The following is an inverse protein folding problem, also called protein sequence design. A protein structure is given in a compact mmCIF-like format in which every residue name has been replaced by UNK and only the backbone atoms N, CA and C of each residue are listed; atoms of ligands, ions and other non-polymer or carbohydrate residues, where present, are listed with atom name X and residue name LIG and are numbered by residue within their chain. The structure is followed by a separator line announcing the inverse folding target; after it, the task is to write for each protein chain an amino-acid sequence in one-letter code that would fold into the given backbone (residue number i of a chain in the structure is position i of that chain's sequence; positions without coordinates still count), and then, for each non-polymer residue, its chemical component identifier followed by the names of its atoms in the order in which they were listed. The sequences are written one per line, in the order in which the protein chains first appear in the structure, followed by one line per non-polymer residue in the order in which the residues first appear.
data_IF_331627282807
#
_entry.id   IF_331627282807
#
_cell.length_a   1.000
_cell.length_b   1.000
_cell.length_c   1.000
_cell.angle_alpha   90.00
_cell.angle_beta   90.00
_cell.angle_gamma   90.00
#
_symmetry.space_group_name_H-M   'P 1'
#
loop_
_entity.id
_entity.type
_entity.pdbx_description
1 polymer ?
#
# COMPACT_ATOMS: atom_id res chain seq x y z
N UNK A 1 21.22 14.88 27.21
CA UNK A 1 20.25 13.77 27.24
C UNK A 1 19.09 14.17 27.15
N UNK A 2 18.16 14.18 26.24
CA UNK A 2 16.61 14.29 26.09
C UNK A 2 15.67 13.09 26.99
N UNK A 3 15.32 13.53 27.75
CA UNK A 3 14.41 12.79 28.56
C UNK A 3 12.82 11.74 27.48
N UNK A 4 13.27 10.77 27.15
CA UNK A 4 12.02 9.50 26.71
C UNK A 4 11.22 10.34 27.28
N UNK A 5 10.18 10.36 26.26
CA UNK A 5 8.74 10.82 26.43
C UNK A 5 8.62 9.69 27.73
N UNK A 6 8.28 10.12 28.86
CA UNK A 6 7.51 8.84 29.77
C UNK A 6 6.72 8.31 29.31
N UNK A 7 6.61 7.05 29.07
CA UNK A 7 4.97 6.52 29.19
C UNK A 7 3.96 5.46 30.43
N UNK A 8 3.37 6.28 30.55
CA UNK A 8 3.03 5.82 32.18
C UNK A 8 2.82 4.56 32.53
N UNK A 9 2.46 3.81 31.79
CA UNK A 9 2.05 2.36 31.78
C UNK A 9 3.46 1.58 31.84
N UNK A 10 4.69 2.14 31.13
CA UNK A 10 5.51 1.69 31.13
C UNK A 10 6.57 2.22 32.54
N UNK A 11 6.21 3.18 33.02
CA UNK A 11 7.20 3.84 34.06
C UNK A 11 6.61 3.38 35.19
N UNK A 12 5.18 2.81 35.33
CA UNK A 12 4.48 2.05 36.70
C UNK A 12 4.54 1.04 36.62
N UNK A 13 5.15 -0.25 35.47
CA UNK A 13 5.34 -1.53 35.50
C UNK A 13 6.78 -1.47 36.05
N UNK A 14 7.75 -0.44 35.68
CA UNK A 14 9.15 -0.46 35.99
C UNK A 14 9.08 0.16 37.75
N UNK A 15 8.50 0.69 38.27
CA UNK A 15 8.18 0.97 39.56
C UNK A 15 7.93 -0.03 40.24
N UNK A 16 6.77 -0.67 40.11
CA UNK A 16 6.25 -2.07 40.42
C UNK A 16 7.06 -3.44 40.40
N UNK A 17 8.21 -2.99 39.74
CA UNK A 17 8.92 -4.00 39.45
C UNK A 17 8.12 -5.51 38.29
N UNK A 18 7.37 -4.84 37.44
CA UNK A 18 6.57 -5.97 36.63
C UNK A 18 7.46 -6.02 35.28
N UNK A 19 8.32 -6.12 35.55
CA UNK A 19 8.68 -6.52 33.84
C UNK A 19 10.04 -7.51 33.89
N UNK A 20 9.67 -8.68 35.18
CA UNK A 20 11.09 -9.48 34.93
C UNK A 20 10.82 -10.62 34.55
N UNK A 21 9.54 -10.73 34.04
CA UNK A 21 9.15 -11.94 33.34
C UNK A 21 8.15 -12.24 32.20
N UNK A 22 8.08 -13.07 31.66
CA UNK A 22 7.40 -13.08 30.15
C UNK A 22 6.29 -12.27 30.32
N UNK A 23 5.08 -13.33 31.28
CA UNK A 23 4.05 -12.81 31.32
C UNK A 23 3.11 -11.86 32.15
N UNK A 24 4.80 -10.87 32.72
CA UNK A 24 4.85 -9.83 33.14
C UNK A 24 4.43 -8.62 31.91
N UNK A 25 5.50 -8.87 31.11
CA UNK A 25 5.78 -7.94 30.06
C UNK A 25 4.96 -7.98 29.20
N UNK A 26 4.26 -9.45 28.60
CA UNK A 26 3.11 -9.98 27.83
C UNK A 26 1.62 -8.57 28.32
N UNK A 27 1.54 -9.17 29.50
CA UNK A 27 0.61 -7.90 30.64
C UNK A 27 1.00 -6.37 29.96
N UNK A 28 2.14 -5.87 30.12
CA UNK A 28 1.98 -4.28 30.20
C UNK A 28 2.07 -4.03 28.53
N UNK A 29 2.47 -4.93 27.39
CA UNK A 29 2.30 -4.88 26.39
C UNK A 29 0.97 -4.21 25.88
N UNK A 30 0.03 -5.89 26.22
CA UNK A 30 -1.50 -5.81 26.07
C UNK A 30 -2.19 -4.67 26.60
N UNK A 31 -1.99 -4.14 27.35
CA UNK A 31 -1.83 -2.84 28.41
C UNK A 31 -2.23 -1.64 27.38
N UNK A 32 -0.60 -1.61 26.42
CA UNK A 32 -0.02 -0.39 25.82
C UNK A 32 -0.63 -0.76 24.57
N UNK A 33 -1.02 -1.80 23.82
CA UNK A 33 -2.22 -1.51 23.05
C UNK A 33 -3.71 -1.43 22.83
N UNK A 34 -4.02 -1.76 24.61
CA UNK A 34 -5.44 -1.55 24.46
C UNK A 34 -5.47 0.19 25.08
N UNK A 35 -4.70 0.61 25.44
CA UNK A 35 -4.83 2.27 25.75
C UNK A 35 -4.47 2.63 24.55
N UNK A 36 -3.60 2.26 23.58
CA UNK A 36 -2.89 2.70 22.33
C UNK A 36 -2.64 3.87 22.56
N UNK A 37 -2.54 5.41 21.96
CA UNK A 37 -1.84 6.94 22.11
C UNK A 37 -3.69 7.64 21.36
N UNK A 38 -3.86 8.52 22.56
CA UNK A 38 -5.11 9.16 21.65
C UNK A 38 -4.65 9.80 20.26
N UNK A 39 -5.93 10.16 19.14
CA UNK A 39 -5.45 10.33 17.79
C UNK A 39 -4.90 12.12 18.12
N UNK A 40 -3.65 12.01 17.24
CA UNK A 40 -2.51 13.17 17.51
C UNK A 40 -4.24 14.43 16.86
N UNK A 41 -4.57 15.47 17.94
CA UNK A 41 -5.82 16.39 17.38
C UNK A 41 -5.07 17.87 16.76
N UNK A 42 -3.67 18.07 16.76
CA UNK A 42 -2.78 18.52 16.24
C UNK A 42 -3.07 19.56 14.97
N UNK A 43 -3.62 20.35 14.37
CA UNK A 43 -4.38 21.07 13.48
C UNK A 43 -3.38 20.59 11.78
N UNK A 44 -3.79 19.08 11.46
CA UNK A 44 -3.31 18.42 10.54
C UNK A 44 -4.22 19.13 9.49
N UNK A 45 -4.13 19.49 8.28
CA UNK A 45 -5.28 20.25 6.88
C UNK A 45 -6.70 19.01 6.90
N UNK A 46 -7.70 19.68 6.66
CA UNK A 46 -8.73 19.66 6.62
C UNK A 46 -9.25 17.86 5.70
N UNK A 47 -8.24 17.68 5.06
CA UNK A 47 -8.36 16.30 4.37
C UNK A 47 -7.78 15.29 5.31
N UNK A 48 -7.08 15.09 6.79
CA UNK A 48 -7.74 14.41 7.38
C UNK A 48 -8.49 14.05 8.00
N UNK A 49 -9.33 15.04 8.53
CA UNK A 49 -10.63 15.14 8.99
C UNK A 49 -11.71 13.34 8.56
N UNK A 50 -11.96 13.32 7.17
CA UNK A 50 -12.21 12.12 6.73
C UNK A 50 -10.98 11.03 6.98
N UNK A 51 -10.09 10.64 7.48
CA UNK A 51 -8.75 10.18 7.88
C UNK A 51 -9.36 9.81 9.58
N UNK A 52 -9.87 10.96 10.33
CA UNK A 52 -10.20 10.78 11.95
C UNK A 52 -11.56 10.10 11.68
N UNK A 53 -12.52 10.20 10.82
CA UNK A 53 -13.89 9.79 10.67
C UNK A 53 -14.16 8.33 10.68
N UNK A 54 -12.71 7.20 10.03
CA UNK A 54 -12.59 5.93 9.55
C UNK A 54 -12.62 4.64 11.01
N UNK A 55 -12.84 5.17 12.34
CA UNK A 55 -12.46 4.26 12.66
C UNK A 55 -12.71 5.04 14.71
N UNK A 56 -13.14 4.01 15.82
CA UNK A 56 -13.40 4.45 16.93
C UNK A 56 -12.21 5.28 17.78
N UNK A 57 -11.16 4.43 17.03
CA UNK A 57 -9.63 4.81 17.47
C UNK A 57 -8.54 5.71 16.80
N UNK A 58 -9.45 6.27 15.95
CA UNK A 58 -9.01 7.31 14.95
C UNK A 58 -7.58 7.30 14.21
N UNK A 59 -6.64 8.19 13.85
CA UNK A 59 -5.85 7.94 13.23
C UNK A 59 -4.25 7.92 13.81
N UNK A 60 -3.46 7.16 13.99
CA UNK A 60 -2.20 7.19 14.93
C UNK A 60 -2.93 6.41 15.57
N UNK A 61 -3.88 5.93 16.53
CA UNK A 61 -3.73 4.90 17.89
C UNK A 61 -2.83 3.99 18.07
N UNK A 62 -2.13 3.70 17.19
CA UNK A 62 -0.94 2.62 16.88
C UNK A 62 0.01 3.40 16.36
N UNK A 63 0.39 4.37 16.50
CA UNK A 63 1.53 5.06 15.82
C UNK A 63 2.47 5.04 15.38
N UNK A 64 3.52 3.53 16.48
CA UNK A 64 4.67 2.91 15.86
C UNK A 64 4.43 1.49 14.73
N UNK A 65 3.05 1.19 14.72
CA UNK A 65 2.44 -0.21 13.93
C UNK A 65 2.53 1.04 12.46
N UNK A 66 2.23 2.20 12.50
CA UNK A 66 1.73 3.09 11.48
C UNK A 66 2.65 3.47 10.95
N UNK A 67 3.78 3.90 11.40
CA UNK A 67 4.68 4.19 10.92
C UNK A 67 6.12 2.81 10.22
N UNK A 68 5.85 1.88 11.07
CA UNK A 68 6.22 0.67 10.37
C UNK A 68 5.89 0.10 8.98
N UNK A 69 4.42 0.42 8.70
CA UNK A 69 3.68 0.08 7.32
C UNK A 69 4.14 0.89 6.64
N UNK A 70 4.04 2.38 7.05
CA UNK A 70 4.63 3.56 6.26
C UNK A 70 6.17 3.29 5.46
N UNK A 71 6.88 2.91 6.43
CA UNK A 71 8.20 2.44 6.04
C UNK A 71 8.17 1.67 5.28
N UNK A 72 7.57 0.16 4.93
CA UNK A 72 7.40 -1.10 4.74
C UNK A 72 6.96 -0.75 3.37
N UNK A 73 6.04 -0.18 3.17
CA UNK A 73 5.25 0.17 1.92
C UNK A 73 6.37 1.81 1.07
N UNK A 74 7.66 2.09 2.20
CA UNK A 74 7.94 3.27 1.43
C UNK A 74 7.47 4.73 1.14
N UNK A 75 6.29 5.01 1.86
CA UNK A 75 5.84 6.30 1.76
C UNK A 75 6.48 7.27 1.66
N UNK A 76 7.48 7.15 2.84
CA UNK A 76 8.25 8.56 3.11
C UNK A 76 8.73 8.55 1.89
N UNK A 77 9.13 7.64 0.89
CA UNK A 77 9.90 8.48 -0.76
C UNK A 77 9.19 8.99 -1.65
N UNK A 78 8.04 9.06 -1.45
CA UNK A 78 7.05 10.03 -2.11
C UNK A 78 7.46 10.88 -2.22
N UNK A 79 7.91 12.01 -1.43
CA UNK A 79 8.36 13.44 -1.88
C UNK A 79 9.45 13.22 -2.92
N UNK A 80 10.54 12.48 -3.19
CA UNK A 80 11.86 12.60 -3.75
C UNK A 80 11.04 11.99 -5.13
N UNK A 81 10.29 11.42 -5.27
CA UNK A 81 10.32 11.24 -7.02
C UNK A 81 9.49 11.76 -7.69
N UNK A 82 8.45 13.08 -7.23
CA UNK A 82 8.10 14.33 -7.81
C UNK A 82 9.02 15.97 -7.36
N UNK A 83 9.98 15.83 -7.64
CA UNK A 83 10.89 16.55 -7.61
C UNK A 83 10.86 17.97 -8.20
N UNK A 84 9.98 17.72 -9.90
CA UNK A 84 10.70 18.95 -10.54
C UNK A 84 8.79 18.92 -11.53
N UNK A 85 7.77 19.23 -11.14
CA UNK A 85 6.93 19.31 -11.66
C UNK A 85 5.70 19.62 -10.92
N UNK A 86 5.02 20.22 -10.61
CA UNK A 86 3.62 20.59 -10.40
C UNK A 86 2.58 20.02 -11.00
N UNK A 87 2.61 18.49 -11.11
CA UNK A 87 1.70 17.38 -11.93
C UNK A 87 0.29 17.44 -10.88
N UNK A 88 -0.86 18.08 -11.09
CA UNK A 88 -1.99 18.11 -10.60
C UNK A 88 -1.95 19.04 -9.20
N UNK A 89 -2.90 19.17 -8.57
CA UNK A 89 -3.64 19.66 -7.29
C UNK A 89 -2.47 19.09 -6.22
N UNK A 90 -2.11 18.06 -6.35
CA UNK A 90 -2.13 16.95 -5.16
C UNK A 90 -0.24 17.23 -5.03
N UNK A 91 -0.23 17.90 -4.08
CA UNK A 91 1.47 18.09 -3.32
C UNK A 91 2.01 16.53 -3.03
N UNK A 92 3.54 16.49 -2.85
CA UNK A 92 3.81 15.33 -2.41
C UNK A 92 3.39 14.51 -0.66
N UNK A 93 2.90 15.91 -0.37
CA UNK A 93 2.12 14.85 0.96
C UNK A 93 0.54 14.53 0.97
N UNK A 94 -0.23 14.89 -0.21
CA UNK A 94 -1.47 14.91 -0.43
C UNK A 94 -2.07 13.44 -0.51
N UNK A 95 -1.29 12.91 -1.41
CA UNK A 95 -1.57 11.28 -1.47
C UNK A 95 -1.81 10.70 -0.32
N UNK A 96 -0.98 10.35 0.61
CA UNK A 96 -0.44 9.30 1.60
C UNK A 96 -1.35 9.27 2.10
N UNK A 97 -2.08 10.73 2.62
CA UNK A 97 -3.05 10.61 3.54
C UNK A 97 -4.48 10.23 3.65
N UNK A 98 -5.00 9.33 2.36
CA UNK A 98 -6.09 8.79 2.15
C UNK A 98 -5.75 7.39 3.04
N UNK A 99 -4.18 6.77 2.00
CA UNK A 99 -4.57 5.84 2.41
C UNK A 99 -3.97 5.09 3.73
N UNK A 100 -2.98 6.18 4.48
CA UNK A 100 -2.62 5.91 5.55
C UNK A 100 -4.16 5.95 6.44
N UNK A 101 -5.38 6.67 6.51
CA UNK A 101 -6.32 6.36 7.08
C UNK A 101 -7.05 4.92 7.10
N UNK A 102 -6.83 4.40 5.29
CA UNK A 102 -7.37 2.81 5.33
C UNK A 102 -6.88 2.33 5.83
N UNK A 103 -5.10 2.36 5.95
CA UNK A 103 -3.78 1.39 6.74
C UNK A 103 -4.73 1.52 8.24
N UNK A 104 -4.80 2.73 8.74
CA UNK A 104 -5.10 2.82 9.82
C UNK A 104 -6.46 2.18 10.54
N UNK A 105 -7.20 2.27 9.71
CA UNK A 105 -8.77 1.38 9.79
C UNK A 105 -8.25 0.19 10.01
N UNK A 106 -7.87 -0.32 9.24
CA UNK A 106 -7.45 -1.98 9.12
C UNK A 106 -6.24 -2.27 10.11
N UNK A 107 -5.60 -1.79 11.02
CA UNK A 107 -4.66 -1.90 11.91
C UNK A 107 -5.60 -1.76 13.04
N UNK A 108 -6.44 -0.81 13.31
CA UNK A 108 -7.15 -0.65 14.32
C UNK A 108 -8.09 -1.90 14.54
N UNK A 109 -9.15 -2.05 13.23
CA UNK A 109 -9.80 -3.32 13.16
C UNK A 109 -9.17 -4.56 13.68
N UNK A 110 -7.72 -4.68 13.75
CA UNK A 110 -7.23 -5.90 14.12
C UNK A 110 -7.31 -7.42 13.47
N UNK A 111 -8.01 -6.89 12.38
CA UNK A 111 -8.46 -8.94 11.83
C UNK A 111 -8.10 -8.95 10.31
N UNK A 112 -7.48 -10.46 9.96
CA UNK A 112 -7.00 -10.43 8.95
C UNK A 112 -6.03 -9.44 8.36
N UNK A 113 -5.46 -8.55 8.79
CA UNK A 113 -4.63 -7.59 8.86
C UNK A 113 -3.89 -7.26 7.62
N UNK A 114 -2.80 -8.52 7.13
CA UNK A 114 -1.87 -8.84 6.16
C UNK A 114 -3.05 -8.64 4.71
N UNK A 115 -4.33 -9.75 4.47
CA UNK A 115 -5.15 -10.23 3.57
C UNK A 115 -5.87 -8.69 3.08
N UNK A 116 -6.22 -7.24 4.26
CA UNK A 116 -7.21 -6.64 3.79
C UNK A 116 -5.99 -5.41 3.14
N UNK A 117 -4.81 -5.42 4.20
CA UNK A 117 -3.82 -4.43 3.34
C UNK A 117 -3.48 -4.58 1.73
N UNK A 118 -3.48 -6.09 1.62
CA UNK A 118 -2.88 -6.76 0.28
C UNK A 118 -4.16 -6.34 -0.51
N UNK A 119 -5.35 -6.79 -0.31
CA UNK A 119 -6.55 -7.67 -1.23
C UNK A 119 -8.12 -6.82 -1.33
N UNK A 120 -8.02 -6.17 0.08
CA UNK A 120 -9.28 -5.33 0.18
C UNK A 120 -9.84 -4.51 -0.83
N UNK A 121 -11.38 -4.22 -0.60
CA UNK A 121 -11.86 -3.66 -1.78
C UNK A 121 -11.84 -2.09 -1.26
N UNK A 122 -11.46 -1.49 0.10
CA UNK A 122 -11.46 -0.45 0.73
C UNK A 122 -10.78 0.77 0.07
N UNK A 123 -9.36 0.30 -0.80
CA UNK A 123 -8.80 0.85 -1.62
C UNK A 123 -9.10 1.28 -3.09
N UNK A 124 -10.34 0.56 -3.59
CA UNK A 124 -11.10 0.88 -4.28
C UNK A 124 -12.19 1.48 -4.83
N UNK A 125 -11.69 2.99 -5.53
CA UNK A 125 -12.84 4.20 -5.88
C UNK A 125 -13.45 4.02 -6.70
N UNK A 126 -14.14 2.47 -6.71
CA UNK A 126 -15.51 2.30 -8.13
C UNK A 126 -16.61 3.34 -7.57
N UNK A 127 -17.20 3.70 -8.81
CA UNK A 127 -18.32 4.38 -8.70
C UNK A 127 -19.14 3.89 -7.45
N UNK A 128 -19.64 2.66 -7.63
CA UNK A 128 -20.64 1.66 -6.70
C UNK A 128 -19.99 2.05 -5.51
N UNK A 129 -18.71 1.83 -4.98
CA UNK A 129 -18.20 2.08 -3.93
C UNK A 129 -18.08 3.09 -3.37
N UNK A 130 -17.87 4.69 -4.09
CA UNK A 130 -17.81 6.04 -3.24
C UNK A 130 -19.54 6.27 -3.48
N UNK A 131 -20.32 5.60 -3.86
CA UNK A 131 -21.54 6.24 -3.72
C UNK A 131 -22.34 5.41 -2.53
N UNK A 132 -21.55 3.88 -2.42
CA UNK A 132 -22.23 3.35 -0.96
C UNK A 132 -21.67 4.04 -0.11
N UNK A 133 -20.49 4.82 0.09
CA UNK A 133 -19.55 5.11 1.33
C UNK A 133 -20.35 6.74 1.27
N UNK A 134 -20.66 7.67 0.61
CA UNK A 134 -21.31 8.63 0.59
C UNK A 134 -23.10 8.39 1.00
N UNK A 135 -23.57 7.38 0.74
CA UNK A 135 -24.59 6.90 1.41
C UNK A 135 -25.09 7.22 2.60
N UNK A 136 -24.11 5.79 3.12
CA UNK A 136 -23.75 5.81 4.43
C UNK A 136 -23.47 6.76 5.77
N UNK A 137 -22.21 7.16 5.29
CA UNK A 137 -21.77 9.13 5.51
C UNK A 137 -23.21 10.00 5.61
N UNK A 138 -23.89 9.92 4.60
CA UNK A 138 -25.04 10.68 4.82
C UNK A 138 -26.27 10.76 5.51
N UNK A 139 -26.56 9.14 5.65
CA UNK A 139 -27.30 8.43 6.55
C UNK A 139 -26.86 8.89 8.00
N UNK A 140 -25.59 8.90 8.55
CA UNK A 140 -25.54 9.19 9.57
C UNK A 140 -24.90 10.75 10.54
N UNK A 141 -24.90 11.52 9.20
CA UNK A 141 -25.28 12.92 9.26
C UNK A 141 -26.30 13.21 9.86
N UNK A 142 -28.01 12.79 8.51
CA UNK A 142 -28.95 12.73 9.18
C UNK A 142 -29.42 12.15 9.98
N UNK A 143 -29.03 11.29 10.62
CA UNK A 143 -29.49 10.66 12.16
C UNK A 143 -29.35 12.31 13.28
N UNK A 144 -27.96 13.20 12.80
CA UNK A 144 -27.54 14.12 13.60
C UNK A 144 -28.23 15.04 13.61
N UNK A 145 -28.49 15.54 12.35
CA UNK A 145 -28.80 17.15 11.54
C UNK A 145 -30.17 17.47 12.30
N UNK A 146 -30.21 18.97 12.97
CA UNK A 146 -31.11 19.32 13.09
C UNK A 146 -32.11 19.43 11.97
N UNK A 147 -34.00 19.42 12.39
CA UNK A 147 -34.72 19.45 11.16
C UNK A 147 -34.22 20.66 9.82
N UNK A 148 -34.70 21.85 10.60
CA UNK A 148 -33.99 23.27 9.49
C UNK A 148 -32.73 23.08 8.68
N UNK A 149 -31.63 21.81 8.71
CA UNK A 149 -30.61 21.94 8.41
C UNK A 149 -30.59 20.03 6.97
N UNK A 150 -31.82 19.52 7.26
CA UNK A 150 -31.96 18.42 6.25
C UNK A 150 -32.29 18.80 4.90
N UNK A 151 -32.92 19.99 4.56
CA UNK A 151 -33.42 20.01 3.28
C UNK A 151 -31.72 20.65 2.20
N UNK A 152 -31.11 20.79 3.18
CA UNK A 152 -29.63 21.92 2.58
C UNK A 152 -28.88 20.13 2.32
N UNK A 153 -28.82 19.32 3.31
CA UNK A 153 -28.13 17.78 3.87
C UNK A 153 -28.39 17.18 2.27
N UNK A 154 -29.98 16.84 2.38
CA UNK A 154 -30.30 16.23 0.88
C UNK A 154 -29.64 16.90 -0.24
N UNK A 155 -30.38 18.11 -0.56
CA UNK A 155 -29.35 19.11 -1.86
C UNK A 155 -27.78 18.25 -1.67
N UNK A 156 -27.27 18.77 -0.86
CA UNK A 156 -25.57 18.24 -0.90
C UNK A 156 -25.43 17.20 -1.31
N UNK A 157 -25.94 15.93 -0.64
CA UNK A 157 -25.71 14.64 -0.78
C UNK A 157 -26.17 14.38 -2.53
N UNK A 158 -27.58 14.96 -2.89
CA UNK A 158 -28.09 14.27 -4.73
C UNK A 158 -26.84 15.37 -5.52
N UNK A 159 -26.12 16.48 -5.33
CA UNK A 159 -25.55 17.23 -6.10
C UNK A 159 -23.99 16.42 -5.77
N UNK A 160 -23.68 15.77 -4.99
CA UNK A 160 -21.99 14.83 -4.70
C UNK A 160 -22.52 13.52 -5.74
N UNK A 161 -23.70 13.28 -5.24
CA UNK A 161 -24.30 12.01 -5.76
C UNK A 161 -23.75 11.36 -7.48
N UNK A 162 -24.70 12.78 -7.90
CA UNK A 162 -24.55 13.30 -9.38
C UNK A 162 -23.04 13.09 -9.75
N UNK A 163 -22.18 14.47 -9.05
CA UNK A 163 -21.00 13.99 -9.62
C UNK A 163 -19.71 12.68 -9.28
N UNK A 164 -19.77 11.90 -8.41
CA UNK A 164 -19.99 10.78 -8.46
C UNK A 164 -20.07 9.82 -9.76
N UNK A 165 -21.24 9.81 -9.77
CA UNK A 165 -22.22 9.02 -11.29
C UNK A 165 -21.41 9.35 -12.53
N UNK A 166 -21.04 11.00 -12.82
CA UNK A 166 -20.65 11.27 -13.98
C UNK A 166 -19.09 10.89 -13.93
N UNK A 167 -18.75 11.14 -12.79
CA UNK A 167 -16.66 11.36 -12.72
C UNK A 167 -16.14 9.71 -12.47
N UNK A 168 -16.77 8.87 -11.85
CA UNK A 168 -16.33 7.27 -11.24
C UNK A 168 -16.95 6.81 -11.93
N UNK A 169 -16.00 5.35 -12.42
CA UNK A 169 -16.69 4.45 -13.74
C UNK A 169 -16.96 2.95 -12.43
N UNK A 170 -17.34 2.13 -12.51
CA UNK A 170 -18.46 1.07 -12.22
C UNK A 170 -17.17 0.35 -11.73
N UNK A 171 -16.64 0.04 -12.86
CA UNK A 171 -15.10 -1.37 -13.06
C UNK A 171 -14.28 -1.48 -11.58
N UNK A 172 -13.75 -2.21 -10.95
CA UNK A 172 -13.21 -2.91 -10.25
C UNK A 172 -11.89 -2.73 -10.80
N UNK A 173 -10.78 -1.75 -10.45
CA UNK A 173 -9.57 -1.80 -11.18
C UNK A 173 -8.65 -1.61 -9.84
N UNK A 174 -8.94 -1.39 -8.58
CA UNK A 174 -7.61 -1.68 -6.71
C UNK A 174 -8.32 -2.49 -6.20
N UNK A 175 -7.73 -3.48 -5.87
CA UNK A 175 -7.34 -4.28 -4.49
C UNK A 175 -6.16 -3.93 -3.81
N UNK A 176 -6.39 -3.60 -2.60
CA UNK A 176 -5.06 -3.52 -1.27
C UNK A 176 -4.30 -2.45 -2.11
N UNK A 177 -3.13 -2.09 -1.17
CA UNK A 177 -2.47 -0.82 -0.98
C UNK A 177 -1.50 -1.28 -2.08
N UNK A 178 -1.29 -2.10 -3.04
CA UNK A 178 0.05 -2.67 -4.11
C UNK A 178 -0.88 -1.20 -5.41
N UNK A 179 -2.27 -1.57 -5.21
CA UNK A 179 -2.83 -0.81 -6.56
C UNK A 179 -3.33 0.43 -5.98
N UNK A 180 -3.04 1.23 -4.67
CA UNK A 180 -3.26 1.92 -4.21
C UNK A 180 -2.53 3.60 -4.98
N UNK A 181 -2.72 4.73 -5.54
CA UNK A 181 -2.09 5.67 -6.06
C UNK A 181 -0.52 5.94 -4.98
N UNK A 182 -0.71 6.03 -3.77
CA UNK A 182 0.55 6.77 -3.10
C UNK A 182 1.38 5.18 -3.28
N UNK A 183 1.32 3.81 -2.98
CA UNK A 183 2.07 2.82 -3.32
C UNK A 183 2.72 2.70 -4.52
N UNK A 184 1.92 3.22 -5.89
CA UNK A 184 2.18 2.95 -7.38
C UNK A 184 3.26 4.12 -7.82
N UNK A 185 2.58 5.30 -7.06
CA UNK A 185 3.90 6.83 -7.20
C UNK A 185 5.03 6.55 -6.90
N UNK A 186 4.93 5.64 -5.17
CA UNK A 186 6.24 5.51 -4.57
C UNK A 186 7.41 5.07 -5.46
N UNK A 187 7.10 4.04 -6.27
CA UNK A 187 7.77 3.11 -7.08
C UNK A 187 7.23 3.59 -8.31
N UNK A 188 7.08 4.42 -8.86
CA UNK A 188 7.45 5.50 -10.00
C UNK A 188 8.61 6.17 -10.33
N UNK A 189 9.22 6.24 -11.55
CA UNK A 189 9.88 7.51 -11.60
C UNK A 189 9.06 8.76 -12.21
N UNK A 190 10.03 10.15 -11.56
CA UNK A 190 9.25 11.04 -12.32
C UNK A 190 8.32 11.29 -13.48
N UNK A 191 8.75 10.68 -14.19
CA UNK A 191 7.67 10.94 -15.69
C UNK A 191 7.14 9.60 -16.24
N UNK A 192 7.47 8.88 -15.82
CA UNK A 192 7.23 7.23 -15.90
C UNK A 192 6.51 6.19 -14.83
N UNK A 193 6.08 5.40 -15.19
CA UNK A 193 5.75 4.42 -14.76
C UNK A 193 7.00 3.34 -14.56
N UNK A 194 7.51 2.49 -13.58
CA UNK A 194 8.28 1.69 -13.09
C UNK A 194 7.67 -0.11 -12.84
N UNK A 195 7.73 -1.10 -13.86
CA UNK A 195 7.39 -2.35 -13.60
C UNK A 195 8.39 -2.93 -12.84
N UNK A 196 9.76 -2.43 -13.29
CA UNK A 196 10.91 -3.35 -12.72
C UNK A 196 11.21 -2.87 -11.44
N UNK A 197 11.25 -1.59 -10.95
CA UNK A 197 10.62 -1.29 -9.12
C UNK A 197 9.41 -1.85 -8.60
N UNK A 198 8.76 -2.07 -9.05
CA UNK A 198 7.26 -2.53 -8.73
C UNK A 198 7.69 -3.82 -8.38
N UNK A 199 8.08 -4.25 -9.58
CA UNK A 199 8.32 -6.24 -9.16
C UNK A 199 9.12 -6.77 -8.53
N UNK A 200 10.47 -5.75 -8.66
CA UNK A 200 11.30 -5.97 -7.42
C UNK A 200 11.25 -5.77 -6.30
N UNK A 201 10.17 -4.75 -5.42
CA UNK A 201 9.69 -4.32 -4.42
C UNK A 201 8.95 -5.55 -3.85
N UNK A 202 8.04 -6.32 -4.88
CA UNK A 202 7.05 -7.30 -4.34
C UNK A 202 8.07 -9.08 -4.45
N UNK A 203 8.89 -8.97 -5.26
CA UNK A 203 9.69 -10.07 -4.86
C UNK A 203 11.00 -10.24 -3.87
N UNK A 204 11.11 -9.14 -3.21
CA UNK A 204 12.64 -8.68 -1.95
C UNK A 204 11.62 -8.43 -0.96
N UNK A 205 9.96 -7.68 -0.74
CA UNK A 205 9.79 -7.24 0.32
C UNK A 205 8.53 -8.75 1.15
N UNK A 206 7.82 -8.86 -0.37
CA UNK A 206 6.58 -9.86 -0.17
C UNK A 206 7.05 -11.31 -0.22
N UNK A 207 7.64 -11.86 -1.66
CA UNK A 207 8.03 -13.33 -2.25
C UNK A 207 9.71 -13.79 -1.08
N UNK A 208 10.12 -12.63 -0.30
CA UNK A 208 11.37 -12.86 0.27
C UNK A 208 12.78 -13.69 -0.73
N UNK A 209 12.80 -13.27 -1.62
CA UNK A 209 13.75 -13.62 -2.67
C UNK A 209 14.45 -12.43 -2.97
N UNK A 210 15.23 -12.76 -3.55
CA UNK A 210 16.74 -11.71 -3.90
C UNK A 210 16.65 -11.31 -5.48
N UNK A 211 17.70 -10.29 -5.58
CA UNK A 211 17.45 -9.88 -7.01
C UNK A 211 18.65 -9.80 -6.88
N UNK A 212 19.66 -10.38 -8.10
CA UNK A 212 20.86 -10.07 -7.55
C UNK A 212 21.26 -8.23 -8.43
N UNK A 213 22.37 -7.68 -7.59
CA UNK A 213 22.80 -6.68 -7.61
C UNK A 213 23.21 -6.39 -9.87
N UNK A 214 23.21 -5.29 -10.24
CA UNK A 214 23.27 -4.95 -11.30
C UNK A 214 24.68 -5.14 -11.38
N UNK A 215 25.25 -5.97 -12.62
CA UNK A 215 26.71 -6.32 -13.01
C UNK A 215 27.22 -5.18 -13.11
N UNK A 216 28.29 -4.69 -12.68
CA UNK A 216 29.56 -4.09 -13.01
C UNK A 216 29.95 -3.72 -15.06
N UNK A 217 29.44 -2.34 -15.54
CA UNK A 217 29.44 -2.13 -16.61
C UNK A 217 28.48 -2.41 -17.46
N UNK A 218 27.05 -2.51 -16.91
CA UNK A 218 25.96 -2.90 -17.78
C UNK A 218 25.37 -1.25 -17.41
N UNK A 219 24.93 -0.92 -18.82
CA UNK A 219 24.33 0.19 -19.16
C UNK A 219 23.16 0.01 -18.62
N UNK A 220 22.12 0.02 -17.98
CA UNK A 220 20.70 -0.29 -17.81
C UNK A 220 20.15 0.71 -18.52
N UNK A 221 19.63 1.06 -19.75
CA UNK A 221 18.71 1.84 -20.40
C UNK A 221 17.88 1.01 -21.14
N UNK A 222 16.79 1.73 -21.18
CA UNK A 222 15.43 1.57 -22.02
C UNK A 222 15.62 2.44 -22.76
N UNK A 223 15.57 1.91 -24.41
CA UNK A 223 15.62 2.47 -25.74
C UNK A 223 14.93 3.35 -25.77
N UNK A 224 14.85 4.94 -26.06
CA UNK A 224 14.43 5.81 -26.52
C UNK A 224 12.98 5.77 -27.36
N UNK A 225 12.61 4.49 -27.34
CA UNK A 225 11.42 4.47 -28.84
C UNK A 225 9.88 4.92 -28.79
N UNK A 226 9.74 6.21 -29.17
CA UNK A 226 8.82 6.87 -28.54
C UNK A 226 7.46 5.93 -29.44
N UNK A 227 7.47 5.48 -30.08
CA UNK A 227 6.27 5.11 -30.80
C UNK A 227 5.82 3.21 -30.45
N UNK A 228 6.58 3.05 -29.07
CA UNK A 228 6.13 2.04 -28.41
C UNK A 228 6.28 2.21 -27.13
N UNK A 229 5.04 1.43 -26.80
CA UNK A 229 4.55 1.28 -25.56
C UNK A 229 5.71 0.51 -24.54
N UNK A 230 6.17 0.99 -23.05
CA UNK A 230 6.83 0.96 -22.24
C UNK A 230 7.13 -0.88 -22.23
N UNK A 231 5.68 -1.52 -22.29
CA UNK A 231 5.91 -2.56 -22.17
C UNK A 231 6.78 -3.60 -23.85
N UNK A 232 6.30 -3.09 -24.83
CA UNK A 232 6.90 -3.44 -26.19
C UNK A 232 8.38 -2.66 -25.79
N UNK A 233 8.82 -2.13 -24.99
CA UNK A 233 10.54 -1.23 -25.25
C UNK A 233 11.32 -2.52 -24.48
N UNK A 234 10.74 -2.99 -23.26
CA UNK A 234 11.04 -4.35 -22.49
C UNK A 234 11.40 -5.14 -23.04
N UNK A 235 11.04 -5.42 -24.25
CA UNK A 235 11.47 -6.78 -25.15
C UNK A 235 13.33 -6.74 -24.95
N UNK A 236 13.77 -5.98 -25.04
CA UNK A 236 14.72 -5.86 -25.30
C UNK A 236 15.89 -6.39 -24.01
N UNK A 237 14.67 -6.22 -22.70
CA UNK A 237 15.19 -7.28 -21.39
C UNK A 237 15.27 -8.54 -21.12
N UNK A 238 14.97 -9.22 -22.72
CA UNK A 238 15.00 -10.65 -22.64
C UNK A 238 15.40 -11.36 -22.91
N UNK A 239 16.37 -10.43 -23.27
CA UNK A 239 17.90 -11.47 -23.67
C UNK A 239 18.42 -11.71 -22.82
N UNK A 240 19.31 -12.89 -23.15
CA UNK A 240 20.02 -14.02 -22.46
C UNK A 240 20.60 -13.37 -20.89
N UNK A 241 21.61 -11.87 -21.12
CA UNK A 241 22.31 -11.35 -19.83
C UNK A 241 21.28 -11.07 -18.92
N UNK A 242 19.66 -9.91 -19.85
CA UNK A 242 19.31 -9.22 -19.02
C UNK A 242 18.52 -9.78 -18.34
N UNK A 243 17.93 -11.08 -18.83
CA UNK A 243 17.30 -11.95 -18.34
C UNK A 243 17.67 -12.60 -17.12
N UNK A 244 18.61 -12.86 -16.76
CA UNK A 244 19.16 -13.13 -15.63
C UNK A 244 18.50 -12.80 -14.23
N UNK A 245 18.34 -11.55 -13.97
CA UNK A 245 17.53 -10.64 -13.53
C UNK A 245 16.28 -10.21 -13.57
N UNK A 246 16.02 -10.19 -14.53
CA UNK A 246 14.58 -9.32 -15.47
C UNK A 246 13.44 -10.42 -14.92
N UNK A 247 14.18 -11.59 -14.84
CA UNK A 247 12.92 -12.48 -14.75
C UNK A 247 12.32 -12.92 -13.34
N UNK A 248 13.11 -12.30 -12.40
CA UNK A 248 12.84 -12.05 -11.30
C UNK A 248 11.45 -11.00 -10.81
N UNK A 249 11.89 -9.71 -11.77
CA UNK A 249 10.76 -8.65 -11.34
C UNK A 249 9.67 -8.13 -12.35
N UNK A 250 10.20 -8.51 -13.64
CA UNK A 250 9.33 -7.89 -14.49
C UNK A 250 8.43 -8.62 -14.65
N UNK A 251 7.67 -9.92 -14.38
CA UNK A 251 6.50 -10.58 -14.76
C UNK A 251 5.69 -10.38 -13.41
N UNK A 252 6.06 -9.81 -12.50
CA UNK A 252 5.59 -9.11 -11.22
C UNK A 252 5.24 -7.63 -11.00
N UNK A 253 5.99 -7.27 -11.98
CA UNK A 253 5.97 -6.01 -12.20
C UNK A 253 4.77 -5.33 -12.89
N UNK A 254 4.90 -6.38 -14.27
CA UNK A 254 4.40 -6.05 -15.68
C UNK A 254 2.74 -6.03 -15.30
N UNK A 255 2.10 -6.66 -14.47
CA UNK A 255 0.89 -6.64 -13.63
C UNK A 255 0.26 -5.60 -13.31
N UNK A 256 0.87 -4.56 -12.79
CA UNK A 256 0.75 -2.80 -12.64
C UNK A 256 0.78 -1.84 -14.34
N UNK A 257 0.91 -2.44 -15.05
CA UNK A 257 1.01 -1.77 -16.31
C UNK A 257 -0.47 -1.18 -17.03
N UNK A 258 -1.23 -1.86 -16.29
CA UNK A 258 -2.61 -0.84 -16.18
C UNK A 258 -3.10 0.41 -14.96
N UNK A 259 -1.34 0.65 -14.71
CA UNK A 259 -1.38 2.06 -13.53
C UNK A 259 -0.76 2.93 -14.90
N UNK A 260 -0.60 4.16 -13.95
CA UNK A 260 0.21 5.19 -15.09
C UNK A 260 1.11 5.45 -13.66
N UNK A 261 1.96 6.37 -13.63
CA UNK A 261 3.37 6.62 -13.00
C UNK A 261 2.24 7.58 -11.29
N UNK A 262 1.24 8.13 -11.46
CA UNK A 262 0.93 8.72 -10.73
C UNK A 262 -0.49 7.46 -9.78
N UNK A 263 -0.38 6.28 -10.73
CA UNK A 263 -1.13 5.14 -10.22
C UNK A 263 -2.48 5.52 -10.84
N UNK A 264 -3.19 6.51 -11.57
CA UNK A 264 -4.14 6.16 -12.49
C UNK A 264 -4.98 5.19 -13.04
N UNK A 265 -5.87 4.77 -13.54
CA UNK A 265 -5.90 3.49 -13.89
C UNK A 265 -6.17 3.62 -15.70
N UNK A 266 -5.48 3.05 -16.51
CA UNK A 266 -5.32 3.05 -18.12
C UNK A 266 -6.26 2.13 -19.01
N UNK A 267 -6.75 2.66 -19.51
CA UNK A 267 -7.55 1.50 -20.38
C UNK A 267 -6.93 1.65 -21.68
N UNK A 268 -5.84 2.43 -22.33
CA UNK A 268 -5.10 2.07 -23.17
C UNK A 268 -3.89 3.46 -23.37
N UNK A 269 -2.62 3.18 -23.93
CA UNK A 269 -1.84 4.50 -24.54
C UNK A 269 -2.22 4.35 -25.78
N UNK A 270 -1.84 5.70 -25.59
CA UNK A 270 -2.48 6.82 -27.32
C UNK A 270 -1.53 7.46 -27.44
N UNK A 271 -0.73 7.28 -28.63
CA UNK A 271 0.63 7.48 -29.27
C UNK A 271 0.30 8.68 -30.29
N UNK A 272 0.76 10.03 -30.68
CA UNK A 272 0.41 11.24 -31.18
C UNK A 272 1.62 11.31 -32.03
N UNK A 273 1.75 11.04 -32.93
CA UNK A 273 2.72 10.87 -34.39
C UNK A 273 3.01 12.41 -34.21
N UNK A 274 2.51 13.10 -34.09
CA UNK A 274 2.88 15.01 -34.50
C UNK A 274 4.16 15.52 -33.36
N UNK A 275 3.60 14.65 -31.82
CA UNK A 275 4.38 14.90 -30.97
C UNK A 275 5.34 13.98 -30.48
N UNK A 276 5.54 12.88 -31.23
CA UNK A 276 6.45 11.76 -30.88
C UNK A 276 6.45 11.40 -29.36
N UNK A 277 5.73 11.34 -29.34
CA UNK A 277 4.90 10.71 -27.62
C UNK A 277 4.09 9.86 -27.18
N UNK A 278 3.71 9.18 -26.13
CA UNK A 278 2.32 9.12 -25.65
C UNK A 278 1.42 10.30 -25.05
N UNK A 279 0.30 10.13 -25.08
CA UNK A 279 -0.08 11.61 -24.49
C UNK A 279 -0.86 10.42 -22.90
N UNK A 280 0.29 12.21 -22.51
CA UNK A 280 -0.09 11.53 -20.87
C UNK A 280 -1.64 12.56 -20.44
N UNK A 281 -2.34 12.98 -20.95
CA UNK A 281 -3.94 13.29 -20.31
C UNK A 281 -4.21 13.04 -19.40
N UNK A 282 -4.10 13.80 -18.44
CA UNK A 282 -4.47 13.90 -17.18
C UNK A 282 -5.90 14.37 -16.42
N UNK A 283 -6.76 14.10 -17.55
CA UNK A 283 -8.03 14.26 -17.28
C UNK A 283 -9.34 12.89 -18.40
N UNK A 284 -9.30 12.13 -17.42
CA UNK A 284 -10.10 10.79 -18.47
C UNK A 284 -11.15 10.93 -19.13
N UNK A 285 -11.72 12.28 -19.53
CA UNK A 285 -13.03 12.72 -20.43
C UNK A 285 -12.04 12.79 -21.62
N UNK A 286 -11.03 13.58 -22.31
CA UNK A 286 -10.35 14.28 -22.84
C UNK A 286 -9.69 13.39 -24.21
N UNK A 287 -9.57 12.17 -23.95
CA UNK A 287 -9.36 10.92 -25.06
C UNK A 287 -10.29 11.04 -25.95
N UNK A 288 -11.95 10.93 -25.69
CA UNK A 288 -12.89 10.89 -26.30
C UNK A 288 -12.69 11.95 -27.42
N UNK A 289 -12.32 13.45 -27.24
CA UNK A 289 -12.02 14.25 -28.41
C UNK A 289 -10.85 14.07 -29.20
N UNK A 290 -9.94 13.16 -28.32
CA UNK A 290 -8.87 12.91 -29.34
C UNK A 290 -8.94 11.99 -30.68
N UNK A 291 -9.92 10.98 -30.66
CA UNK A 291 -9.92 9.81 -31.13
C UNK A 291 -10.72 10.82 -33.12
N UNK A 292 -10.11 12.22 -33.21
CA UNK A 292 -10.48 12.76 -34.66
C UNK A 292 -8.88 13.38 -35.17
N UNK A 293 -8.05 12.94 -34.13
CA UNK A 293 -6.33 13.91 -34.84
C UNK A 293 -5.36 12.71 -35.37
N UNK A 294 -5.56 11.62 -35.79
CA UNK A 294 -4.61 10.83 -36.25
C UNK A 294 -3.89 10.26 -35.13
N UNK A 295 -4.19 10.23 -33.41
CA UNK A 295 -3.81 9.40 -32.69
C UNK A 295 -3.53 7.61 -33.08
N UNK A 296 -2.65 6.96 -32.81
CA UNK A 296 -2.62 5.55 -33.00
C UNK A 296 -2.90 5.43 -31.44
N UNK A 297 -3.85 4.05 -31.21
CA UNK A 297 -4.46 3.38 -29.72
C UNK A 297 -3.62 2.19 -29.86
N UNK A 298 -2.70 2.04 -28.69
CA UNK A 298 -2.05 0.91 -28.24
C UNK A 298 -2.80 0.07 -27.08
N UNK A 299 -3.16 -1.33 -27.22
CA UNK A 299 -3.93 -1.86 -25.89
C UNK A 299 -2.74 -2.08 -24.43
N UNK A 300 -3.47 -1.72 -23.30
CA UNK A 300 -2.89 -2.22 -22.47
C UNK A 300 -2.72 -3.58 -22.11
N UNK A 301 -1.17 -3.89 -21.91
CA UNK A 301 -1.24 -5.14 -21.59
C UNK A 301 -0.48 -5.79 -20.05
N UNK A 302 -1.54 -5.66 -19.15
CA UNK A 302 -1.42 -5.89 -17.73
C UNK A 302 -0.81 -7.43 -17.27
N UNK A 303 -0.70 -8.41 -18.33
CA UNK A 303 -0.48 -10.00 -17.81
C UNK A 303 0.78 -9.97 -17.45
N UNK A 304 0.98 -10.70 -16.27
CA UNK A 304 2.18 -11.12 -15.00
C UNK A 304 2.20 -12.73 -15.31
N UNK A 305 3.43 -12.78 -14.39
CA UNK A 305 3.61 -14.53 -13.75
C UNK A 305 3.73 -14.11 -12.47
N UNK A 306 3.10 -14.99 -11.38
CA UNK A 306 3.71 -15.13 -10.00
C UNK A 306 4.30 -16.21 -10.22
N UNK A 307 5.39 -16.36 -9.71
CA UNK A 307 5.80 -17.35 -9.23
C UNK A 307 6.92 -17.20 -7.59
N UNK A 308 6.99 -18.22 -6.96
CA UNK A 308 8.12 -18.17 -5.80
C UNK A 308 7.10 -18.15 -4.47
N UNK A 309 5.88 -18.46 -4.79
CA UNK A 309 5.04 -18.23 -3.26
C UNK A 309 5.20 -19.61 -2.54
N UNK A 310 5.97 -20.74 -2.88
CA UNK A 310 5.85 -21.69 -2.58
C UNK A 310 4.72 -22.82 -2.58
N UNK A 311 3.08 -21.93 -2.86
CA UNK A 311 2.49 -22.83 -3.29
C UNK A 311 1.91 -22.93 -4.84
N UNK A 312 2.08 -23.60 -5.46
CA UNK A 312 1.53 -23.99 -7.08
C UNK A 312 0.05 -23.89 -7.56
N UNK A 313 -0.77 -23.82 -6.45
CA UNK A 313 -2.02 -23.65 -6.96
C UNK A 313 -1.98 -21.71 -7.14
N UNK A 314 -1.27 -21.03 -5.95
CA UNK A 314 -1.29 -19.60 -6.57
C UNK A 314 -0.25 -19.23 -7.33
N UNK A 315 0.82 -20.13 -7.75
CA UNK A 315 1.68 -19.38 -8.77
C UNK A 315 1.08 -19.73 -10.19
N UNK A 316 1.85 -19.01 -11.34
CA UNK A 316 1.08 -19.24 -12.66
C UNK A 316 0.99 -17.89 -13.22
N UNK A 317 0.54 -18.02 -14.59
CA UNK A 317 0.07 -16.88 -15.09
C UNK A 317 -0.95 -15.97 -14.37
N UNK A 318 -1.05 -14.56 -14.64
CA UNK A 318 -1.08 -13.36 -13.61
C UNK A 318 -2.14 -12.66 -15.04
N UNK A 319 -3.63 -11.87 -14.52
CA UNK A 319 -4.37 -11.06 -15.60
C UNK A 319 -4.26 -10.37 -15.85
N UNK A 320 -4.15 -9.77 -14.37
CA UNK A 320 -3.77 -8.33 -14.17
C UNK A 320 -3.30 -7.77 -11.90
N UNK A 321 -3.27 -6.72 -12.36
CA UNK A 321 -2.52 -6.47 -10.61
C UNK A 321 -3.43 -7.16 -9.52
N UNK A 322 -4.78 -6.85 -9.79
CA UNK A 322 -5.73 -7.35 -8.57
C UNK A 322 -5.37 -9.00 -8.76
N UNK A 323 -5.89 -9.58 -9.54
CA UNK A 323 -5.61 -11.03 -9.50
C UNK A 323 -4.12 -11.47 -8.97
N UNK A 324 -2.53 -10.43 -9.28
CA UNK A 324 -1.59 -10.86 -8.66
C UNK A 324 -1.91 -10.30 -7.06
N UNK A 325 -2.47 -9.56 -6.95
CA UNK A 325 -2.39 -9.23 -4.78
C UNK A 325 -3.28 -10.10 -4.16
N UNK A 326 -4.48 -10.32 -4.86
CA UNK A 326 -5.70 -11.60 -4.18
C UNK A 326 -4.72 -12.98 -4.38
N UNK A 327 -4.18 -12.98 -4.60
CA UNK A 327 -3.11 -14.45 -5.10
C UNK A 327 -1.64 -14.17 -3.73
N UNK A 328 -1.27 -12.90 -3.85
CA UNK A 328 -0.08 -13.01 -2.76
C UNK A 328 -0.94 -12.79 -1.43
N UNK A 329 -2.18 -11.95 -1.40
CA UNK A 329 -2.77 -11.94 -0.01
C UNK A 329 -2.71 -13.18 0.55
N UNK A 330 -2.99 -14.48 -0.27
CA UNK A 330 -3.89 -16.03 0.77
C UNK A 330 -1.78 -16.85 0.78
N UNK A 331 -1.16 -15.95 0.41
CA UNK A 331 0.44 -17.00 0.58
C UNK A 331 1.17 -16.68 1.69
N UNK A 332 1.23 -17.99 2.13
CA UNK A 332 2.10 -18.06 3.70
C UNK A 332 3.24 -17.46 3.78
N UNK A 333 3.75 -17.49 2.27
CA UNK A 333 5.27 -16.78 2.73
C UNK A 333 5.24 -15.37 2.49
N UNK A 334 4.28 -14.51 1.47
CA UNK A 334 4.18 -13.38 2.02
C UNK A 334 3.89 -12.42 2.98
N UNK A 335 2.77 -13.44 4.05
CA UNK A 335 2.37 -13.47 5.31
C UNK A 335 3.81 -13.28 6.51
N UNK A 336 4.76 -14.51 5.98
CA UNK A 336 5.95 -14.70 6.79
C UNK A 336 6.93 -13.86 6.60
N UNK A 337 6.93 -13.10 5.37
CA UNK A 337 7.92 -12.09 4.74
C UNK A 337 7.63 -10.67 5.68
N UNK A 338 6.30 -10.47 5.66
CA UNK A 338 5.98 -9.30 6.54
C UNK A 338 6.31 -9.48 8.04
N UNK A 339 6.26 -10.13 8.56
CA UNK A 339 6.28 -11.15 9.78
C UNK A 339 7.63 -10.76 10.14
N UNK A 340 8.99 -11.27 9.05
CA UNK A 340 9.77 -10.92 9.24
C UNK A 340 10.62 -9.22 9.26
N UNK A 341 10.00 -8.68 8.16
CA UNK A 341 10.02 -7.03 8.33
C UNK A 341 9.65 -6.51 9.41
N UNK A 342 8.89 -6.85 10.49
CA UNK A 342 7.85 -6.55 11.23
C UNK A 342 9.29 -7.08 12.54
N UNK A 343 10.01 -8.33 12.69
CA UNK A 343 10.94 -8.71 13.88
C UNK A 343 12.34 -7.59 13.23
N UNK A 344 12.34 -7.44 11.50
CA UNK A 344 13.36 -6.64 12.16
C UNK A 344 13.17 -4.85 12.71
N UNK A 345 11.83 -4.61 12.39
CA UNK A 345 11.70 -2.94 12.84
C UNK A 345 11.58 -3.51 14.70
N UNK A 346 11.05 -3.86 14.57
CA UNK A 346 10.43 -3.54 16.33
C UNK A 346 12.03 -4.40 17.23
N UNK A 347 13.07 -5.34 16.61
CA UNK A 347 14.15 -6.04 16.79
C UNK A 347 15.23 -4.75 16.76
N UNK A 348 15.32 -4.22 15.80
CA UNK A 348 16.47 -3.07 15.04
C UNK A 348 17.22 -3.74 14.65
N UNK A 349 17.14 -5.12 14.23
CA UNK A 349 18.38 -5.74 13.30
C UNK A 349 17.89 -6.65 12.74
N UNK A 350 19.28 -7.57 11.86
CA UNK A 350 18.23 -8.39 11.08
C UNK A 350 18.15 -9.67 12.10
N UNK A 351 17.29 -10.48 11.20
CA UNK A 351 17.03 -11.78 12.40
C UNK A 351 18.45 -12.57 11.80
N UNK A 352 18.46 -13.78 12.70
CA UNK A 352 19.29 -14.92 12.17
C UNK A 352 18.92 -16.48 12.42
N UNK A 353 19.47 -17.46 12.23
CA UNK A 353 19.00 -18.51 12.55
C UNK A 353 18.56 -18.95 13.30
N UNK A 354 18.53 -18.68 15.13
CA UNK A 354 18.36 -18.42 16.38
C UNK A 354 17.12 -17.98 16.63
N UNK A 355 16.73 -17.11 15.51
CA UNK A 355 15.45 -16.35 15.55
C UNK A 355 14.36 -16.80 15.07
N UNK A 356 14.95 -18.75 14.56
CA UNK A 356 13.47 -18.90 13.59
C UNK A 356 11.83 -19.58 14.66
N UNK A 357 12.34 -20.24 15.69
CA UNK A 357 11.70 -20.12 16.47
C UNK A 357 10.41 -18.66 16.74
N UNK A 358 11.48 -17.59 17.26
CA UNK A 358 10.46 -16.34 17.62
C UNK A 358 9.44 -16.15 16.01
N UNK A 359 10.18 -16.56 15.11
CA UNK A 359 9.34 -16.31 13.60
C UNK A 359 8.36 -16.53 13.36
N UNK A 360 8.73 -18.15 13.54
CA UNK A 360 7.63 -19.45 13.66
C UNK A 360 6.21 -19.02 14.82
N UNK A 361 6.86 -18.57 15.77
CA UNK A 361 6.32 -18.93 17.28
C UNK A 361 4.67 -16.92 16.47
N UNK A 362 5.74 -16.28 15.63
CA UNK A 362 4.74 -14.88 15.57
C UNK A 362 3.88 -15.14 14.50
N UNK A 363 4.00 -16.17 13.54
CA UNK A 363 3.02 -16.52 12.57
C UNK A 363 2.18 -17.28 12.81
N UNK A 364 2.37 -18.12 13.98
CA UNK A 364 1.23 -19.13 14.15
C UNK A 364 0.50 -18.29 15.47
N UNK A 365 1.35 -16.98 15.71
CA UNK A 365 0.26 -16.24 16.97
C UNK A 365 -0.73 -15.25 16.06
N UNK A 366 -0.22 -14.88 14.52
CA UNK A 366 -1.38 -14.65 13.77
C UNK A 366 -2.22 -15.27 13.39
N UNK A 367 -2.16 -16.59 12.91
CA UNK A 367 -3.00 -17.37 12.12
C UNK A 367 -3.56 -17.74 13.49
N UNK A 368 -3.41 -18.02 14.78
CA UNK A 368 -4.41 -18.66 15.53
C UNK A 368 -5.43 -17.34 16.23
N UNK A 369 -4.80 -16.09 16.00
CA UNK A 369 -5.81 -14.98 16.60
C UNK A 369 -7.54 -14.83 15.61
N UNK A 370 -7.30 -15.07 14.15
CA UNK A 370 -7.60 -14.22 13.45
C UNK A 370 -7.05 -13.37 12.54
N UNK A 371 -6.07 -13.43 12.59
CA UNK A 371 -4.97 -12.57 11.32
C UNK A 371 -4.98 -11.08 12.39
N UNK A 372 -4.26 -11.13 13.88
CA UNK A 372 -4.61 -10.02 14.25
C UNK A 372 -3.14 -9.83 14.44
N UNK A 373 -2.49 -8.38 13.42
CA UNK A 373 -1.44 -7.60 13.61
C UNK A 373 -0.74 -7.59 15.34
N UNK A 374 -1.51 -7.12 16.44
CA UNK A 374 -1.24 -7.14 17.47
C UNK A 374 -0.90 -8.44 18.25
N UNK A 375 -1.31 -9.44 17.88
CA UNK A 375 -0.69 -10.82 18.79
C UNK A 375 0.36 -11.04 17.70
N UNK A 376 0.85 -10.63 16.96
CA UNK A 376 2.43 -10.61 15.99
C UNK A 376 3.34 -9.54 17.42
N UNK A 377 2.77 -8.24 17.16
CA UNK A 377 3.78 -7.24 18.37
C UNK A 377 3.96 -8.41 19.69
N UNK A 378 2.81 -8.59 20.40
CA UNK A 378 3.08 -9.25 21.66
C UNK A 378 3.61 -10.16 21.32
N UNK A 379 3.86 -11.31 20.12
CA UNK A 379 4.47 -12.58 20.06
C UNK A 379 6.09 -12.18 20.22
N UNK A 380 6.09 -10.97 19.78
CA UNK A 380 7.70 -10.61 19.20
C UNK A 380 8.86 -10.12 20.74
N UNK A 381 7.67 -9.08 21.46
CA UNK A 381 7.93 -8.07 22.32
C UNK A 381 7.73 -9.33 23.17
N UNK A 382 7.35 -10.37 23.51
CA UNK A 382 7.28 -11.23 24.78
C UNK A 382 8.52 -12.53 24.20
N UNK A 383 9.23 -12.88 23.40
CA UNK A 383 10.41 -13.61 22.66
C UNK A 383 11.84 -13.64 23.33
N UNK A 384 12.04 -14.37 23.80
CA UNK A 384 13.57 -14.32 23.49
C UNK A 384 14.54 -13.56 23.30
N UNK A 385 14.53 -13.14 21.53
CA UNK A 385 15.03 -12.65 21.24
C UNK A 385 15.08 -11.03 21.57
N UNK A 386 13.75 -10.60 22.12
CA UNK A 386 13.73 -9.31 22.19
C UNK A 386 13.98 -8.89 24.04
N UNK A 387 13.59 -10.50 25.09
CA UNK A 387 13.70 -10.21 26.27
C UNK A 387 15.51 -10.46 26.80
N UNK A 388 15.96 -11.38 25.94
CA UNK A 388 17.27 -11.51 25.70
C UNK A 388 18.52 -10.67 25.35
N UNK A 389 17.74 -9.28 24.31
CA UNK A 389 18.70 -8.65 24.04
C UNK A 389 19.55 -7.93 24.61
N UNK A 390 20.82 -8.05 24.73
CA UNK A 390 22.37 -7.26 25.13
C UNK A 390 22.32 -6.35 24.05
#
# INVERSE_FOLDING_TARGET
MTTLPKVPIIQEALEKKQLSTRAEVERVVRRLIADGVPPNQLGLPGFHDSLRAQGKRGYAYLPRVQRFLEEFFEYPRVASVFKDAKRGSFGPRATPGVTQGTIASIVNEDRNVFAELLASPRFNDSRARLLELLDANYAEKLKKAPEKSRENLIKEHQQKRKEIENRAKNEMFRAGVLTDPSWLMVHAKCVANDPVRRGKWIRERLLAGSVPELPIGVDAKVPEIHDKTLRERFEIVKQDACWKCHKHMNPLGNAFEGFDDFGRYRTGHYYDPKRKDFIEQHEWDKISKVKNNGIIPHPVDATGYLSGTGDPALDGEVKDAVDLVQRLAKSSRVRQSIIRHAFRYWMGRNETLSDSRTLIAADQAYVNSGGRFSEVIISLMTSDSFLYRK
#
